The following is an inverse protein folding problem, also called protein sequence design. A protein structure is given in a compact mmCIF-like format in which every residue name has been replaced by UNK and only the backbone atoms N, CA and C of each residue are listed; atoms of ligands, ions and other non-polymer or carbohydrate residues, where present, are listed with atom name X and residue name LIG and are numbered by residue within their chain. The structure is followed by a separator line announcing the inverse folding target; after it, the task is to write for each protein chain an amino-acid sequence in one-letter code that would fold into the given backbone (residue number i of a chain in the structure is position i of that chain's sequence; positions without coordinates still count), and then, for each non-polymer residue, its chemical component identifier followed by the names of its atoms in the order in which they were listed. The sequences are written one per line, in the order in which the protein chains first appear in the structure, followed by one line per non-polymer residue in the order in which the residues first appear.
data_IF_830756365833
#
_entry.id   IF_830756365833
#
_cell.length_a   1.000
_cell.length_b   1.000
_cell.length_c   1.000
_cell.angle_alpha   90.00
_cell.angle_beta   90.00
_cell.angle_gamma   90.00
#
_symmetry.space_group_name_H-M   'P 1'
#
loop_
_entity.id
_entity.type
_entity.pdbx_description
1 polymer ?
#
# COMPACT_ATOMS: atom_id res chain seq x y z
N UNK A 1 -4.80 -6.96 -2.08
CA UNK A 1 -3.34 -5.95 -2.20
C UNK A 1 -2.53 -6.63 -2.63
N UNK A 2 -2.03 -5.78 -4.06
CA UNK A 2 -0.86 -6.51 -4.72
C UNK A 2 0.19 -5.12 -5.00
N UNK A 3 1.23 -5.17 -4.54
CA UNK A 3 1.99 -3.62 -4.40
C UNK A 3 3.14 -4.13 -5.27
N UNK A 4 3.66 -2.50 -5.91
CA UNK A 4 4.83 -2.59 -7.06
C UNK A 4 5.07 -1.07 -6.84
N UNK A 5 6.35 -1.22 -6.81
CA UNK A 5 7.40 0.42 -7.34
C UNK A 5 7.53 0.24 -8.52
N UNK A 6 6.79 1.08 -9.59
CA UNK A 6 7.40 1.39 -11.13
C UNK A 6 8.17 2.75 -11.09
N UNK A 7 8.97 2.64 -11.86
CA UNK A 7 10.02 3.81 -11.97
C UNK A 7 9.53 3.91 -13.63
N UNK A 8 9.33 5.08 -14.19
CA UNK A 8 8.91 5.56 -15.58
C UNK A 8 9.77 6.79 -15.78
N UNK A 9 11.06 6.52 -16.92
CA UNK A 9 11.99 7.53 -17.51
C UNK A 9 10.84 8.42 -18.20
N UNK A 10 10.65 9.52 -18.16
CA UNK A 10 9.71 10.54 -18.82
C UNK A 10 10.74 11.52 -19.97
N UNK A 11 10.73 10.99 -21.12
CA UNK A 11 11.53 12.02 -22.17
C UNK A 11 10.52 12.78 -22.85
N UNK A 12 10.47 13.60 -21.61
CA UNK A 12 9.42 14.67 -22.34
C UNK A 12 10.78 15.51 -23.23
N UNK A 13 10.94 15.80 -24.47
CA UNK A 13 11.22 16.24 -25.82
C UNK A 13 9.62 17.38 -25.51
N UNK A 14 10.09 18.38 -25.01
CA UNK A 14 8.99 19.94 -25.74
C UNK A 14 9.95 20.48 -25.67
N UNK A 15 10.53 20.79 -27.47
CA UNK A 15 10.25 21.46 -28.43
C UNK A 15 9.29 22.13 -28.32
N UNK A 16 9.34 23.74 -27.87
CA UNK A 16 8.40 24.97 -28.56
C UNK A 16 7.86 24.72 -29.72
N UNK A 17 6.72 24.58 -30.34
CA UNK A 17 5.91 25.11 -31.76
C UNK A 17 5.75 23.73 -32.55
N UNK A 18 4.89 23.08 -32.59
CA UNK A 18 4.31 22.63 -33.95
C UNK A 18 4.89 21.44 -34.24
N UNK A 19 4.20 19.91 -34.29
CA UNK A 19 4.14 19.36 -35.74
C UNK A 19 5.24 18.45 -35.68
N UNK A 20 5.24 17.12 -35.35
CA UNK A 20 4.96 15.90 -35.46
C UNK A 20 5.54 14.88 -35.10
N UNK A 21 4.90 13.51 -35.11
CA UNK A 21 4.85 12.47 -34.76
C UNK A 21 5.98 11.66 -36.12
N UNK A 22 7.00 10.90 -35.44
CA UNK A 22 7.31 10.25 -36.29
C UNK A 22 7.19 8.70 -35.60
N UNK A 23 6.73 7.73 -36.81
CA UNK A 23 6.56 6.40 -36.43
C UNK A 23 7.97 5.86 -36.85
N UNK A 24 8.80 4.56 -36.48
CA UNK A 24 9.46 3.57 -36.37
C UNK A 24 11.09 4.08 -35.67
N UNK A 25 11.18 3.21 -34.48
CA UNK A 25 12.39 3.05 -34.42
C UNK A 25 12.03 2.07 -33.03
N UNK A 26 12.77 1.14 -32.28
CA UNK A 26 12.23 -0.16 -31.31
C UNK A 26 12.82 0.74 -30.03
N UNK A 27 12.39 1.63 -29.73
CA UNK A 27 12.46 1.89 -28.13
C UNK A 27 12.57 1.11 -27.03
N UNK A 28 13.14 0.43 -26.16
CA UNK A 28 13.24 -0.38 -24.96
C UNK A 28 12.31 0.70 -24.47
N UNK A 29 11.10 0.21 -23.54
CA UNK A 29 10.07 0.63 -22.75
C UNK A 29 11.18 1.16 -21.51
N UNK A 30 11.76 1.89 -21.11
CA UNK A 30 12.76 2.04 -19.91
C UNK A 30 11.94 2.44 -18.58
N UNK A 31 11.16 0.94 -18.12
CA UNK A 31 10.65 1.17 -17.29
C UNK A 31 11.02 0.02 -16.64
N UNK A 32 11.68 0.61 -14.90
CA UNK A 32 12.63 -0.59 -13.70
C UNK A 32 11.06 -0.65 -13.21
N UNK A 33 10.80 -1.82 -12.69
CA UNK A 33 9.68 -2.16 -11.90
C UNK A 33 10.25 -3.45 -10.49
N UNK A 34 10.41 -2.95 -9.48
CA UNK A 34 9.48 -3.67 -8.43
C UNK A 34 9.38 -4.29 -7.79
N UNK A 35 8.75 -5.71 -7.69
CA UNK A 35 7.80 -5.96 -7.17
C UNK A 35 7.77 -6.01 -5.50
N UNK A 36 7.05 -5.67 -4.76
CA UNK A 36 7.05 -5.72 -3.65
C UNK A 36 5.72 -6.46 -3.02
N UNK A 37 5.32 -7.46 -3.25
CA UNK A 37 4.70 -8.54 -3.26
C UNK A 37 5.77 -9.73 -2.39
N UNK A 38 5.22 -10.50 -2.30
CA UNK A 38 5.98 -12.25 -1.25
C UNK A 38 5.83 -12.43 0.26
N UNK A 39 6.59 -12.70 0.93
CA UNK A 39 6.41 -13.65 2.18
C UNK A 39 7.24 -12.31 3.28
N UNK A 40 8.32 -11.53 2.47
CA UNK A 40 8.70 -10.85 3.41
C UNK A 40 8.21 -9.47 3.85
N UNK A 41 7.14 -9.45 4.27
CA UNK A 41 6.27 -8.70 4.90
C UNK A 41 6.33 -9.22 6.91
N UNK A 42 6.38 -7.88 7.42
CA UNK A 42 6.02 -8.46 8.78
C UNK A 42 4.66 -7.42 9.11
N UNK A 43 3.96 -8.22 9.82
CA UNK A 43 2.86 -7.47 10.10
C UNK A 43 2.42 -7.01 11.82
N UNK A 44 2.16 -5.69 12.56
CA UNK A 44 2.14 -5.81 14.09
C UNK A 44 0.90 -4.71 14.28
N UNK A 45 0.10 -5.05 15.60
CA UNK A 45 -1.04 -4.18 16.00
C UNK A 45 -0.38 -3.41 16.62
N UNK A 46 -1.11 -1.90 17.04
CA UNK A 46 -0.61 -0.70 16.85
C UNK A 46 -0.39 -0.69 18.41
N UNK A 47 -1.04 -1.60 19.65
CA UNK A 47 -0.46 -2.38 20.66
C UNK A 47 0.98 -2.68 21.07
N UNK A 48 1.31 -3.04 19.72
CA UNK A 48 2.70 -3.95 20.08
C UNK A 48 2.64 -5.52 20.77
N UNK A 49 1.15 -5.62 21.12
CA UNK A 49 1.30 -7.12 21.36
C UNK A 49 1.11 -8.27 20.44
N UNK A 50 1.18 -7.99 19.07
CA UNK A 50 1.36 -8.83 18.16
C UNK A 50 1.83 -8.52 17.28
N UNK A 51 2.90 -9.38 17.04
CA UNK A 51 3.87 -9.10 15.33
C UNK A 51 4.14 -10.61 14.51
N UNK A 52 3.97 -10.97 13.56
CA UNK A 52 3.90 -11.84 12.96
C UNK A 52 4.47 -11.31 11.49
N UNK A 53 4.80 -12.86 10.85
CA UNK A 53 5.18 -12.78 9.79
C UNK A 53 4.06 -12.75 8.50
N UNK A 54 3.98 -12.02 7.66
CA UNK A 54 2.66 -11.37 6.50
C UNK A 54 3.11 -12.19 5.28
N UNK A 55 2.21 -11.63 4.72
CA UNK A 55 2.24 -11.72 2.95
C UNK A 55 1.76 -10.99 2.15
N UNK A 56 1.56 -10.13 1.19
CA UNK A 56 1.64 -9.40 -0.06
C UNK A 56 1.35 -9.75 -1.24
N UNK A 57 0.34 -10.44 -2.01
CA UNK A 57 -1.06 -10.11 -1.61
C UNK A 57 -1.31 -11.11 -0.56
N UNK A 58 -2.66 -10.67 0.58
CA UNK A 58 -2.92 -11.43 1.62
C UNK A 58 -3.76 -9.94 2.45
N UNK A 59 -4.41 -11.10 3.73
CA UNK A 59 -5.83 -10.04 4.67
C UNK A 59 -5.19 -10.76 5.82
N UNK A 60 -5.04 -9.35 7.13
CA UNK A 60 -4.56 -10.37 8.43
C UNK A 60 -4.49 -11.21 9.00
N UNK A 61 -6.37 -11.38 8.83
CA UNK A 61 -6.89 -13.08 9.36
C UNK A 61 -5.94 -14.20 8.85
N UNK A 62 -5.48 -14.23 7.73
CA UNK A 62 -4.80 -15.70 7.06
C UNK A 62 -3.46 -15.56 7.58
N UNK A 63 -3.22 -13.88 7.94
CA UNK A 63 -1.51 -13.87 8.66
C UNK A 63 -1.92 -14.27 9.66
N UNK A 64 -2.64 -13.44 11.13
CA UNK A 64 -2.32 -14.24 11.88
C UNK A 64 -3.05 -15.72 12.15
N UNK A 65 -3.59 -16.51 11.27
CA UNK A 65 -4.04 -17.59 11.51
C UNK A 65 -2.37 -19.06 10.84
N UNK A 66 -2.02 -18.30 9.82
CA UNK A 66 -0.37 -19.20 9.41
C UNK A 66 0.51 -18.52 10.73
N UNK A 67 0.15 -17.33 11.44
CA UNK A 67 1.60 -17.39 12.59
C UNK A 67 0.78 -17.44 14.04
N UNK A 68 -0.15 -18.95 13.98
CA UNK A 68 -1.04 -19.66 14.96
C UNK A 68 -1.36 -18.83 15.97
N UNK A 69 -1.59 -17.66 16.01
CA UNK A 69 -2.35 -16.42 16.65
C UNK A 69 -3.52 -16.30 17.21
N UNK A 70 -4.52 -16.95 15.75
CA UNK A 70 -6.00 -17.40 16.07
C UNK A 70 -5.72 -18.58 15.21
N UNK A 71 -6.94 -19.19 15.79
CA UNK A 71 -7.42 -20.67 15.43
C UNK A 71 -8.67 -20.84 13.88
N UNK A 72 -8.66 -21.46 13.27
CA UNK A 72 -9.98 -21.25 12.41
C UNK A 72 -10.73 -20.63 12.11
N UNK A 73 -11.19 -19.62 11.70
CA UNK A 73 -12.31 -18.38 12.33
C UNK A 73 -13.67 -19.14 11.90
N UNK A 74 -13.51 -19.85 11.10
CA UNK A 74 -15.51 -20.63 10.86
C UNK A 74 -15.68 -21.47 11.68
N UNK A 75 -15.34 -21.81 12.38
CA UNK A 75 -15.25 -23.20 13.45
C UNK A 75 -15.89 -22.32 14.72
N UNK A 76 -17.49 -22.73 15.35
CA UNK A 76 -18.05 -22.56 16.27
C UNK A 76 -18.56 -20.60 16.28
N UNK A 77 -18.06 -19.89 17.85
CA UNK A 77 -18.28 -18.68 17.71
C UNK A 77 -17.29 -17.90 17.43
N UNK A 78 -15.99 -18.24 16.71
CA UNK A 78 -14.59 -17.99 16.58
C UNK A 78 -14.89 -16.58 15.83
N UNK A 79 -16.08 -16.16 15.13
CA UNK A 79 -16.75 -14.76 14.31
C UNK A 79 -16.71 -13.49 15.52
N UNK A 80 -17.22 -14.16 16.66
CA UNK A 80 -17.24 -13.16 17.93
C UNK A 80 -15.71 -12.87 18.75
N UNK A 81 -15.66 -14.07 18.93
CA UNK A 81 -14.31 -14.92 19.68
C UNK A 81 -12.90 -13.73 18.99
N UNK A 82 -13.00 -13.19 17.63
CA UNK A 82 -12.35 -12.45 16.98
C UNK A 82 -12.62 -11.19 16.21
N UNK A 83 -13.52 -10.83 16.94
CA UNK A 83 -13.88 -9.50 16.54
C UNK A 83 -12.91 -8.08 16.87
N UNK A 84 -11.97 -8.34 18.02
CA UNK A 84 -10.71 -7.49 18.34
C UNK A 84 -10.27 -6.84 16.97
N UNK A 85 -9.84 -8.02 16.21
CA UNK A 85 -9.17 -7.74 15.00
C UNK A 85 -9.58 -6.92 14.14
N UNK A 86 -10.44 -6.72 13.55
CA UNK A 86 -11.11 -5.74 13.06
C UNK A 86 -11.37 -4.43 13.74
N UNK A 87 -11.13 -4.63 14.88
CA UNK A 87 -11.40 -3.44 16.08
C UNK A 87 -9.48 -2.82 16.32
N UNK A 88 -8.56 -3.72 15.72
CA UNK A 88 -7.14 -3.67 15.75
C UNK A 88 -6.83 -2.77 14.50
N UNK A 89 -5.90 -1.52 15.22
CA UNK A 89 -5.15 -0.85 13.70
C UNK A 89 -4.18 -2.17 13.24
N UNK A 90 -3.83 -2.04 11.99
CA UNK A 90 -2.70 -3.07 11.93
C UNK A 90 -1.68 -2.07 10.96
N UNK A 91 -0.26 -2.68 11.01
CA UNK A 91 0.85 -2.61 10.13
C UNK A 91 1.60 -3.35 9.86
N UNK A 92 1.34 -3.54 8.20
CA UNK A 92 2.30 -3.87 7.20
C UNK A 92 3.99 -3.24 7.12
N UNK A 93 4.71 -4.20 6.77
CA UNK A 93 5.86 -3.33 6.63
C UNK A 93 7.25 -4.48 5.78
N UNK A 94 7.94 -3.89 5.26
CA UNK A 94 8.53 -4.91 4.87
C UNK A 94 10.34 -3.71 4.44
N UNK A 95 11.49 -4.15 3.96
CA UNK A 95 12.55 -3.95 3.45
C UNK A 95 12.39 -4.06 2.63
N UNK A 96 13.17 -3.68 1.29
CA UNK A 96 13.44 -3.45 -0.14
C UNK A 96 14.44 -3.18 -0.65
N UNK A 97 15.26 -3.51 -1.73
CA UNK A 97 15.85 -3.36 -2.50
C UNK A 97 15.84 -1.85 -3.75
N UNK A 98 16.78 -0.71 -3.13
CA UNK A 98 16.14 0.28 -4.65
C UNK A 98 17.68 -0.15 -5.53
N UNK A 99 17.41 -0.05 -6.90
CA UNK A 99 18.82 0.14 -7.70
C UNK A 99 18.86 1.41 -7.75
N UNK A 100 20.77 1.77 -8.19
CA UNK A 100 20.84 3.19 -8.78
C UNK A 100 20.26 3.54 -10.19
N UNK A 101 19.96 2.24 -10.95
CA UNK A 101 18.76 2.29 -12.39
C UNK A 101 17.80 2.80 -11.95
N UNK A 102 16.78 2.45 -10.47
CA UNK A 102 15.62 2.60 -10.43
C UNK A 102 15.77 4.45 -9.87
N UNK A 103 17.03 4.73 -9.11
CA UNK A 103 17.11 6.67 -8.88
C UNK A 103 17.55 7.30 -10.08
N UNK A 104 17.91 6.90 -10.92
CA UNK A 104 18.19 7.77 -12.25
C UNK A 104 17.09 7.87 -12.89
N UNK A 105 15.80 7.63 -12.54
CA UNK A 105 14.48 8.06 -12.97
C UNK A 105 14.04 9.09 -12.93
N UNK A 106 13.42 10.15 -14.12
CA UNK A 106 12.66 11.23 -13.42
C UNK A 106 11.94 10.96 -12.60
N UNK A 107 10.92 9.78 -12.17
CA UNK A 107 9.74 10.03 -11.55
C UNK A 107 9.44 8.33 -10.92
N UNK A 108 9.43 8.20 -9.99
CA UNK A 108 9.45 6.90 -8.98
C UNK A 108 7.63 7.02 -8.57
N UNK A 109 7.21 5.85 -8.59
CA UNK A 109 5.92 5.84 -8.27
C UNK A 109 5.37 4.35 -7.74
N UNK A 110 5.14 4.65 -6.14
CA UNK A 110 4.58 3.44 -5.73
C UNK A 110 3.14 2.84 -6.47
N UNK A 111 3.12 1.73 -7.10
CA UNK A 111 1.42 1.28 -7.24
C UNK A 111 1.08 0.22 -6.06
N UNK A 112 -0.03 0.31 -5.74
CA UNK A 112 -1.02 -0.13 -4.92
C UNK A 112 -2.51 -0.87 -6.16
N UNK A 113 -2.41 -1.63 -5.94
CA UNK A 113 -3.61 -2.27 -6.76
C UNK A 113 -4.78 -2.64 -5.98
N UNK A 114 -4.48 -2.47 -4.45
CA UNK A 114 -5.87 -2.12 -4.04
C UNK A 114 -5.09 -2.32 -2.07
N UNK A 115 -6.35 -1.40 -1.50
CA UNK A 115 -5.56 -1.27 -0.04
C UNK A 115 -6.98 -1.33 0.37
N UNK A 116 -7.24 -2.45 1.48
CA UNK A 116 -8.22 -2.41 2.22
C UNK A 116 -8.18 -1.89 3.66
N UNK A 117 -8.65 -0.74 4.09
CA UNK A 117 -9.36 -0.24 3.08
C UNK A 117 -8.98 1.45 3.38
N UNK A 118 -8.71 1.75 4.87
CA UNK A 118 -8.54 2.96 5.07
C UNK A 118 -6.95 2.64 5.54
N UNK A 119 -5.90 3.72 5.14
CA UNK A 119 -4.63 3.09 5.61
C UNK A 119 -3.77 4.59 5.32
N UNK A 120 -2.61 4.80 5.53
CA UNK A 120 -1.54 5.50 5.52
C UNK A 120 -0.75 4.44 4.57
N UNK A 121 0.26 5.28 3.57
CA UNK A 121 1.44 4.54 3.22
C UNK A 121 2.96 5.55 3.29
N UNK A 122 3.77 4.75 3.79
CA UNK A 122 5.11 5.39 4.34
C UNK A 122 6.56 4.74 3.35
N UNK A 123 7.27 5.50 2.52
CA UNK A 123 8.82 5.37 2.36
C UNK A 123 9.56 5.78 3.31
N UNK A 124 11.03 4.55 4.18
CA UNK A 124 11.70 5.49 4.90
C UNK A 124 11.27 6.05 5.96
N UNK A 125 10.03 6.13 6.49
CA UNK A 125 9.18 6.84 7.75
C UNK A 125 8.25 8.06 7.31
N UNK A 126 8.76 8.42 5.95
CA UNK A 126 7.75 9.31 5.73
C UNK A 126 6.59 9.01 4.92
N UNK A 127 5.40 9.79 5.02
CA UNK A 127 3.82 9.90 4.77
C UNK A 127 4.17 9.94 2.99
N UNK A 128 3.55 9.24 2.31
CA UNK A 128 3.66 9.74 0.75
C UNK A 128 2.29 9.51 0.45
N UNK A 129 1.49 8.93 1.16
CA UNK A 129 0.20 9.20 1.05
C UNK A 129 -1.04 8.70 1.82
N UNK A 130 -2.32 8.64 0.99
CA UNK A 130 -3.58 8.00 2.15
C UNK A 130 -4.40 7.61 1.38
N UNK A 131 -5.18 6.44 1.79
CA UNK A 131 -5.98 5.42 1.07
C UNK A 131 -7.68 5.09 2.00
N UNK A 132 -8.32 5.31 1.40
CA UNK A 132 -9.68 5.22 1.73
C UNK A 132 -10.61 4.09 1.08
N UNK A 133 -10.20 3.59 0.16
CA UNK A 133 -11.57 3.02 -0.84
C UNK A 133 -10.68 1.36 -1.58
N UNK A 134 -11.29 0.77 -0.92
CA UNK A 134 -10.83 -0.80 -1.09
C UNK A 134 -10.70 -0.84 -3.17
N UNK A 135 -11.46 -0.13 -3.67
CA UNK A 135 -12.22 -0.83 -4.98
C UNK A 135 -11.08 0.35 -5.84
N UNK A 136 -10.25 1.17 -5.42
CA UNK A 136 -9.36 2.17 -6.46
C UNK A 136 -7.82 1.55 -6.22
N UNK A 137 -7.61 1.58 -7.29
CA UNK A 137 -5.64 1.72 -7.71
C UNK A 137 -5.04 2.64 -7.04
N UNK A 138 -4.23 2.84 -6.34
CA UNK A 138 -3.41 3.71 -5.52
C UNK A 138 -2.10 3.76 -6.52
N UNK A 139 -1.59 5.51 -7.03
CA UNK A 139 -0.57 5.83 -7.43
C UNK A 139 0.26 6.64 -6.58
N UNK A 140 1.10 6.87 -5.88
CA UNK A 140 1.80 7.12 -5.00
C UNK A 140 3.01 7.88 -5.81
N UNK A 141 3.52 9.20 -6.00
CA UNK A 141 4.77 9.01 -6.11
C UNK A 141 5.85 9.61 -5.16
N UNK A 142 6.70 8.62 -5.45
CA UNK A 142 7.89 8.64 -4.55
C UNK A 142 8.93 9.46 -4.42
N UNK A 143 9.35 10.99 -3.53
CA UNK A 143 10.19 11.37 -3.89
C UNK A 143 11.15 10.80 -4.12
N UNK A 144 13.01 11.32 -4.92
CA UNK A 144 13.36 10.11 -5.38
C UNK A 144 14.50 10.30 -3.97
N UNK A 145 14.48 11.66 -3.10
CA UNK A 145 15.72 11.91 -1.98
C UNK A 145 14.99 11.21 -0.87
N UNK A 146 13.67 10.63 -0.35
CA UNK A 146 13.72 9.69 0.17
C UNK A 146 13.92 8.26 -0.25
N UNK A 147 14.46 7.72 -1.12
CA UNK A 147 15.27 6.28 -2.02
C UNK A 147 16.94 6.65 -1.34
N UNK A 148 17.15 5.26 -1.03
CA UNK A 148 18.63 5.21 -0.82
C UNK A 148 19.21 3.87 -1.59
N UNK A 149 19.83 3.89 -2.32
CA UNK A 149 20.79 2.78 -3.18
C UNK A 149 20.55 2.10 -2.05
N UNK A 150 20.36 0.46 -2.50
CA UNK A 150 21.08 -0.55 -1.60
C UNK A 150 19.48 -1.27 -0.90
N UNK A 151 19.83 -2.03 0.14
CA UNK A 151 18.79 -2.94 0.37
C UNK A 151 17.78 -2.44 1.75
N UNK A 152 18.25 -1.34 2.12
CA UNK A 152 17.77 -1.14 3.82
C UNK A 152 16.45 0.14 3.56
N UNK A 153 16.08 0.39 2.47
CA UNK A 153 14.63 1.02 2.24
C UNK A 153 13.70 0.46 2.88
N UNK A 154 12.73 0.60 3.47
CA UNK A 154 11.33 0.32 4.50
C UNK A 154 10.30 0.98 3.85
N UNK A 155 9.47 0.44 3.19
CA UNK A 155 7.73 0.74 3.71
C UNK A 155 7.13 0.41 4.50
N UNK A 156 6.14 1.07 4.80
CA UNK A 156 5.36 0.74 5.81
C UNK A 156 3.54 1.04 5.14
N UNK A 157 2.69 0.09 5.71
CA UNK A 157 1.01 0.24 5.07
C UNK A 157 0.32 0.42 7.06
N UNK A 158 -0.05 1.75 7.18
CA UNK A 158 -0.56 1.26 8.15
C UNK A 158 -2.18 1.66 8.02
N UNK A 159 -3.13 0.13 8.18
CA UNK A 159 -4.08 0.29 8.42
C UNK A 159 -5.24 1.15 9.80
N UNK A 160 -5.90 1.79 9.56
CA UNK A 160 -6.83 2.57 10.57
C UNK A 160 -8.24 1.48 10.83
N UNK A 161 -8.20 0.77 11.49
CA UNK A 161 -9.45 0.09 11.86
C UNK A 161 -11.06 0.83 11.42
N UNK A 162 -11.43 -0.08 10.28
CA UNK A 162 -12.67 0.19 9.65
C UNK A 162 -13.67 0.81 10.57
N UNK A 163 -13.87 0.49 11.70
CA UNK A 163 -15.03 1.23 12.52
C UNK A 163 -14.54 2.37 13.42
N UNK A 164 -13.86 2.18 13.77
CA UNK A 164 -12.70 3.53 14.15
C UNK A 164 -12.74 4.72 13.15
N UNK A 165 -12.70 4.13 12.23
CA UNK A 165 -12.64 5.31 11.11
C UNK A 165 -13.99 5.76 10.64
N UNK A 166 -15.09 4.70 10.68
CA UNK A 166 -16.55 5.13 10.18
C UNK A 166 -17.11 5.92 11.66
N UNK A 167 -16.78 5.64 12.52
CA UNK A 167 -17.44 6.48 13.77
C UNK A 167 -16.61 7.72 13.96
N UNK A 168 -15.54 8.40 13.72
CA UNK A 168 -14.80 9.15 13.49
C UNK A 168 -15.54 10.24 12.35
N UNK A 169 -16.29 9.84 11.14
CA UNK A 169 -16.73 10.28 10.25
C UNK A 169 -18.29 11.14 10.75
N UNK A 170 -18.70 12.13 10.56
CA UNK A 170 -20.21 12.60 10.78
C UNK A 170 -21.07 11.71 10.09
N UNK A 171 -22.18 11.35 10.89
CA UNK A 171 -23.40 10.80 9.90
C UNK A 171 -23.84 11.74 8.68
N UNK A 172 -24.14 10.85 7.55
CA UNK A 172 -24.41 11.63 6.24
C UNK A 172 -25.51 12.68 6.16
N UNK A 173 -25.26 13.88 5.52
CA UNK A 173 -26.74 15.05 5.57
C UNK A 173 -27.92 13.98 5.69
N UNK A 174 -28.59 14.39 6.84
CA UNK A 174 -30.29 13.43 6.69
C UNK A 174 -31.14 14.35 5.21
N UNK A 175 -30.85 13.65 4.45
CA UNK A 175 -31.48 13.83 2.99
C UNK A 175 -32.91 13.68 3.08
N UNK A 176 -34.02 13.17 3.77
CA UNK A 176 -34.85 12.73 4.51
C UNK A 176 -35.46 13.20 5.53
N UNK A 177 -35.07 14.20 6.60
CA UNK A 177 -35.65 14.79 7.28
C UNK A 177 -36.54 13.21 8.91
N UNK A 178 -35.97 12.23 8.30
CA UNK A 178 -36.51 10.97 9.38
C UNK A 178 -35.57 10.90 10.52
N UNK A 179 -35.34 10.80 11.55
CA UNK A 179 -35.04 10.81 12.56
C UNK A 179 -35.19 9.24 12.84
N UNK A 180 -33.90 8.46 13.25
CA UNK A 180 -33.82 6.91 13.41
C UNK A 180 -34.85 6.46 14.85
#
# INVERSE_FOLDING_TARGET
MKMRVLALLALLAVCSGTRMIPLLGEGQDGTTIVDLGGKDWRVASSNGSISAAASVPGVIHLDLLKAKVIEDPYVRYRDVEYRWIALTDWTYSRRFRVSADLLAHAEVVLVCEGLDTVASVAINGKVIGYADNMFRRYLFTVPTDLLRSGPDNTITVSFTSAETYAKARPPPPNHLGRGW
#
